data_IF_707351224381
#
_entry.id   IF_707351224381
#
_cell.length_a   1.000
_cell.length_b   1.000
_cell.length_c   1.000
_cell.angle_alpha   90.00
_cell.angle_beta   90.00
_cell.angle_gamma   90.00
#
_symmetry.space_group_name_H-M   'P 1'
#
loop_
_entity.id
_entity.type
_entity.pdbx_description
1 polymer ?
#
# COMPACT_ATOMS: atom_id res chain seq x y z
N UNK A 1 -12.30 -1.67 -10.71
CA UNK A 1 -12.92 -2.83 -9.90
C UNK A 1 -13.86 -3.13 -10.59
N UNK A 2 -13.40 -4.73 -10.49
CA UNK A 2 -14.75 -5.67 -11.34
C UNK A 2 -14.49 -7.16 -10.01
N UNK A 3 -16.02 -7.08 -9.91
CA UNK A 3 -15.82 -7.85 -8.94
C UNK A 3 -15.43 -8.24 -7.19
N UNK A 4 -15.29 -7.12 -7.13
CA UNK A 4 -14.39 -6.57 -5.56
C UNK A 4 -12.91 -6.46 -5.45
N UNK A 5 -12.55 -6.66 -6.82
CA UNK A 5 -11.26 -6.52 -6.92
C UNK A 5 -11.11 -5.79 -7.79
N UNK A 6 -9.61 -5.04 -7.24
CA UNK A 6 -8.68 -3.59 -7.73
C UNK A 6 -7.40 -4.12 -8.91
N UNK A 7 -7.91 -3.27 -9.76
CA UNK A 7 -6.83 -4.04 -11.07
C UNK A 7 -5.48 -2.66 -10.76
N UNK A 8 -4.73 -2.80 -10.12
CA UNK A 8 -3.54 -1.48 -10.22
C UNK A 8 -3.09 -1.90 -11.67
N UNK A 9 -2.60 -0.70 -11.86
CA UNK A 9 -1.89 -0.28 -13.60
C UNK A 9 -0.56 0.45 -13.18
N UNK A 10 0.22 0.00 -14.38
CA UNK A 10 1.78 1.47 -13.65
C UNK A 10 2.53 1.54 -12.57
N UNK A 11 2.56 -0.09 -12.01
CA UNK A 11 3.60 -0.49 -11.61
C UNK A 11 4.72 -1.00 -12.44
N UNK A 12 5.93 -1.14 -12.27
CA UNK A 12 6.30 -1.64 -12.71
C UNK A 12 6.61 -3.02 -13.30
N UNK A 13 6.78 -4.19 -14.27
CA UNK A 13 6.77 -5.04 -14.10
C UNK A 13 8.06 -6.08 -13.76
N UNK A 14 8.75 -5.19 -12.86
CA UNK A 14 9.79 -6.16 -12.33
C UNK A 14 9.74 -6.23 -11.07
N UNK A 15 8.09 -5.07 -10.44
CA UNK A 15 7.99 -5.38 -9.23
C UNK A 15 7.01 -5.87 -8.91
N UNK A 16 6.36 -5.77 -7.12
CA UNK A 16 5.60 -6.70 -6.72
C UNK A 16 4.50 -5.88 -6.08
N UNK A 17 3.37 -5.95 -6.12
CA UNK A 17 2.75 -4.97 -5.11
C UNK A 17 2.33 -6.03 -4.26
N UNK A 18 2.49 -5.63 -2.71
CA UNK A 18 2.66 -6.01 -1.35
C UNK A 18 1.20 -5.70 -0.86
N UNK A 19 0.59 -4.65 -0.78
CA UNK A 19 -0.43 -4.26 -0.52
C UNK A 19 -0.80 -3.28 -0.97
N UNK A 20 -2.30 -3.49 -1.15
CA UNK A 20 -3.57 -2.16 -1.51
C UNK A 20 -4.28 -1.80 -0.52
N UNK A 21 -4.55 -1.11 -0.22
CA UNK A 21 -5.71 -0.66 0.72
C UNK A 21 -6.67 1.11 0.08
N UNK A 22 -7.50 1.30 1.10
CA UNK A 22 -8.22 1.88 0.55
C UNK A 22 -9.24 2.57 2.20
N UNK A 23 -9.19 3.95 2.00
CA UNK A 23 -10.29 4.54 3.37
C UNK A 23 -11.93 3.99 3.38
N UNK A 24 -12.58 3.82 4.31
CA UNK A 24 -13.95 3.40 4.79
C UNK A 24 -14.64 4.05 3.25
N UNK A 25 -14.08 5.67 3.33
CA UNK A 25 -15.31 6.05 2.27
C UNK A 25 -14.68 5.67 0.66
N UNK A 26 -13.62 5.17 0.29
CA UNK A 26 -13.15 4.51 -0.97
C UNK A 26 -13.02 5.43 -1.72
N UNK A 27 -12.28 6.85 -1.35
CA UNK A 27 -12.40 7.58 -1.88
C UNK A 27 -10.38 7.84 -2.34
N UNK A 28 -9.45 7.14 -1.37
CA UNK A 28 -8.03 7.54 -0.84
C UNK A 28 -7.96 6.28 -0.90
N UNK A 29 -6.37 5.80 -2.12
CA UNK A 29 -6.33 4.55 -1.85
C UNK A 29 -4.60 4.54 -1.50
N UNK A 30 -4.10 3.35 -0.80
CA UNK A 30 -2.62 2.97 -0.73
C UNK A 30 -2.33 2.10 -1.27
N UNK A 31 -1.43 2.26 -2.40
CA UNK A 31 -0.47 0.70 -3.14
C UNK A 31 0.76 1.28 -2.65
N UNK A 32 1.33 0.07 -2.19
CA UNK A 32 2.37 -0.76 -1.70
C UNK A 32 3.23 -1.42 -2.80
N UNK A 33 4.55 -1.32 -3.72
CA UNK A 33 5.22 -2.43 -4.10
C UNK A 33 7.00 -2.05 -3.90
N UNK A 34 7.90 -3.21 -4.50
CA UNK A 34 8.77 -3.46 -4.24
C UNK A 34 9.59 -4.08 -5.18
N UNK A 35 10.65 -3.68 -5.99
CA UNK A 35 10.87 -4.98 -6.94
C UNK A 35 11.14 -6.56 -6.34
N UNK A 36 10.50 -7.51 -7.06
CA UNK A 36 10.42 -8.49 -7.08
C UNK A 36 11.75 -9.41 -6.80
N UNK A 37 12.79 -9.24 -6.83
CA UNK A 37 14.09 -9.54 -6.66
C UNK A 37 15.15 -8.44 -5.77
N UNK A 38 15.94 -9.27 -5.08
CA UNK A 38 17.08 -8.13 -4.26
C UNK A 38 16.78 -7.18 -3.42
N UNK A 39 15.34 -7.54 -3.41
CA UNK A 39 14.87 -6.01 -2.76
C UNK A 39 15.40 -5.58 -0.94
N UNK A 40 15.23 -4.74 -0.95
CA UNK A 40 15.50 -4.38 0.75
C UNK A 40 14.41 -3.38 1.14
N UNK A 41 14.09 -3.12 2.65
CA UNK A 41 13.13 -2.24 3.15
C UNK A 41 12.89 -0.92 2.40
N UNK A 42 14.55 0.08 1.99
CA UNK A 42 14.74 0.81 1.19
C UNK A 42 13.65 0.89 -0.46
N UNK A 43 13.99 0.04 -0.60
CA UNK A 43 12.79 -0.27 -2.37
C UNK A 43 11.43 -0.41 -2.47
N UNK A 44 10.79 -0.40 -1.33
CA UNK A 44 9.26 -0.11 -1.06
C UNK A 44 9.29 1.26 -1.98
N UNK A 45 7.85 1.38 -2.51
CA UNK A 45 7.48 2.63 -2.97
C UNK A 45 5.97 2.54 -2.19
N UNK A 46 5.38 3.85 -2.16
CA UNK A 46 4.00 3.91 -1.77
C UNK A 46 3.32 5.17 -2.85
N UNK A 47 1.96 4.28 -3.08
CA UNK A 47 1.30 5.57 -3.97
C UNK A 47 -0.27 5.90 -3.25
N UNK A 48 0.03 7.09 -2.83
CA UNK A 48 -1.40 7.44 -2.31
C UNK A 48 -2.24 8.37 -3.52
N UNK A 49 -3.60 8.01 -3.56
CA UNK A 49 -4.62 9.34 -4.05
C UNK A 49 -5.72 8.54 -3.91
N UNK A 50 -6.59 8.73 -5.37
CA UNK A 50 -8.06 8.51 -5.81
C UNK A 50 -7.41 7.77 -7.15
N UNK A 51 -8.71 6.37 -6.86
CA UNK A 51 -8.65 5.13 -7.57
C UNK A 51 -8.17 5.88 -9.29
N UNK A 52 -7.91 6.54 -9.89
CA UNK A 52 -7.31 7.51 -11.01
C UNK A 52 -5.91 8.33 -11.26
N UNK A 53 -5.79 8.76 -9.71
CA UNK A 53 -4.76 9.24 -9.58
C UNK A 53 -3.87 9.08 -8.47
N UNK A 54 -3.20 8.11 -8.22
CA UNK A 54 -2.18 8.30 -7.46
C UNK A 54 -0.79 8.61 -7.33
N UNK A 55 -0.67 9.80 -6.59
CA UNK A 55 0.90 10.18 -6.03
C UNK A 55 1.79 9.51 -5.88
N UNK A 56 3.23 9.13 -5.78
CA UNK A 56 4.28 8.28 -5.12
C UNK A 56 4.35 9.73 -3.50
N UNK A 57 4.17 8.51 -2.63
CA UNK A 57 4.84 9.69 -1.43
C UNK A 57 6.03 8.91 -0.93
N UNK A 58 6.82 9.42 -0.12
CA UNK A 58 7.90 9.52 0.09
C UNK A 58 8.27 8.35 1.35
N UNK A 59 8.56 7.17 1.34
CA UNK A 59 8.86 6.36 2.43
C UNK A 59 9.75 6.63 3.30
N UNK A 60 9.66 7.58 4.43
CA UNK A 60 10.73 7.82 5.65
C UNK A 60 10.89 6.55 6.25
N UNK A 61 10.20 5.50 6.73
CA UNK A 61 10.30 4.02 7.35
C UNK A 61 9.77 3.18 7.01
N UNK A 62 10.41 2.19 6.85
CA UNK A 62 9.22 0.54 6.66
C UNK A 62 10.27 -0.35 7.41
N UNK A 63 9.27 -0.92 8.66
CA UNK A 63 9.35 -1.58 9.77
C UNK A 63 8.15 -2.77 9.01
N UNK A 64 8.81 -4.02 9.36
CA UNK A 64 8.20 -5.28 9.49
C UNK A 64 8.26 -6.09 10.66
N UNK A 65 7.76 -6.52 12.01
CA UNK A 65 7.83 -7.66 12.41
C UNK A 65 7.86 -8.93 12.49
N UNK A 66 8.89 -9.46 13.44
CA UNK A 66 8.88 -11.21 13.12
C UNK A 66 7.80 -11.66 13.86
N UNK A 67 6.50 -10.68 13.94
CA UNK A 67 5.21 -11.72 14.54
C UNK A 67 4.38 -12.08 13.52
N UNK A 68 4.96 -12.53 12.18
CA UNK A 68 3.97 -12.89 10.93
C UNK A 68 4.37 -12.00 10.00
N UNK A 69 4.21 -10.47 10.35
CA UNK A 69 4.43 -9.59 9.28
C UNK A 69 3.40 -8.44 9.27
N UNK A 70 3.31 -8.05 10.67
CA UNK A 70 3.04 -6.54 11.16
C UNK A 70 3.54 -5.79 10.44
N UNK A 71 3.21 -4.58 9.86
CA UNK A 71 4.22 -4.00 9.15
C UNK A 71 3.64 -2.37 9.27
N UNK A 72 4.54 -1.74 9.53
CA UNK A 72 4.81 -0.04 9.72
C UNK A 72 4.94 0.58 8.89
N UNK A 73 4.83 1.81 8.29
CA UNK A 73 5.37 2.90 7.21
C UNK A 73 5.00 3.94 7.88
N UNK A 74 6.75 4.82 8.05
CA UNK A 74 6.43 6.10 8.23
C UNK A 74 6.30 6.27 6.67
N UNK A 75 5.50 7.59 6.28
CA UNK A 75 5.62 8.33 4.97
C UNK A 75 5.80 10.07 5.40
N UNK A 76 5.88 10.73 4.39
CA UNK A 76 5.96 12.31 3.63
C UNK A 76 4.66 12.02 2.34
N UNK A 77 3.74 13.40 2.89
CA UNK A 77 2.90 13.13 1.32
C UNK A 77 2.42 14.66 2.08
N UNK A 78 2.76 15.35 0.38
CA UNK A 78 2.15 16.83 0.94
C UNK A 78 2.47 17.50 1.94
N UNK A 79 3.51 17.71 2.24
CA UNK A 79 4.51 18.25 3.18
C UNK A 79 3.91 17.72 4.75
N UNK A 80 3.25 16.86 4.79
CA UNK A 80 2.33 16.28 5.93
C UNK A 80 2.77 15.00 6.05
N UNK A 81 3.36 14.08 7.17
CA UNK A 81 3.21 12.82 7.81
C UNK A 81 2.30 12.06 8.11
N UNK A 82 2.29 11.53 7.47
CA UNK A 82 1.46 9.90 7.47
C UNK A 82 2.33 8.43 7.90
N UNK A 83 1.60 7.60 8.58
CA UNK A 83 1.81 6.10 9.33
C UNK A 83 0.65 5.31 8.51
N UNK A 84 1.14 4.38 7.98
CA UNK A 84 0.39 2.92 7.57
C UNK A 84 0.83 1.97 8.82
N UNK A 85 -0.03 1.32 9.10
CA UNK A 85 -0.10 0.24 10.01
C UNK A 85 -1.24 -0.89 9.28
N UNK A 86 -0.31 -2.18 9.10
CA UNK A 86 -1.30 -3.26 8.51
C UNK A 86 -0.83 -4.27 9.54
N UNK A 87 -1.78 -4.97 10.52
CA UNK A 87 -1.49 -6.12 11.06
C UNK A 87 -1.72 -7.15 10.60
N UNK A 88 -0.56 -8.27 10.95
CA UNK A 88 -0.11 -9.92 10.72
C UNK A 88 -1.71 -10.00 10.74
N UNK A 89 -1.80 -11.06 9.35
CA UNK A 89 -2.91 -12.10 9.21
C UNK A 89 -3.33 -12.78 10.35
N UNK A 90 -2.48 -12.90 11.24
CA UNK A 90 -3.00 -13.86 12.75
C UNK A 90 -3.84 -13.39 13.66
N UNK A 91 -3.61 -11.74 13.85
CA UNK A 91 -4.29 -10.74 14.10
C UNK A 91 -5.55 -10.48 13.70
N UNK A 92 -6.76 -11.05 13.18
CA UNK A 92 -7.49 -11.03 12.72
C UNK A 92 -9.16 -9.50 13.21
N UNK A 93 -8.57 -9.59 14.95
CA UNK A 93 -8.94 -8.20 15.49
C UNK A 93 -8.87 -6.94 15.21
N UNK A 94 -7.08 -6.95 14.78
CA UNK A 94 -7.02 -5.75 14.12
C UNK A 94 -7.15 -5.14 12.98
N UNK A 95 -7.38 -3.96 13.09
CA UNK A 95 -7.77 -3.45 11.77
C UNK A 95 -6.79 -2.70 10.85
N UNK A 96 -6.55 -2.58 9.85
CA UNK A 96 -5.42 -1.63 9.44
C UNK A 96 -5.59 -0.10 9.76
N UNK A 97 -4.71 0.43 9.60
CA UNK A 97 -5.15 2.18 9.83
C UNK A 97 -4.34 2.90 9.09
N UNK A 98 -4.51 3.98 8.98
CA UNK A 98 -4.26 5.27 8.39
C UNK A 98 -3.79 6.35 9.49
N UNK A 99 -2.85 7.17 9.96
CA UNK A 99 -2.63 7.93 10.50
C UNK A 99 -2.30 9.33 9.79
N UNK A 100 -2.49 10.03 9.58
CA UNK A 100 -2.13 11.61 8.46
C UNK A 100 -2.65 12.88 9.12
N UNK A 101 -1.15 13.71 9.28
CA UNK A 101 -1.75 14.86 9.69
C UNK A 101 -1.99 14.29 11.58
N UNK A 102 -2.29 13.54 12.04
CA UNK A 102 -2.82 13.22 12.99
C UNK A 102 -4.20 12.81 13.39
N UNK A 103 -4.66 12.95 11.94
CA UNK A 103 -6.12 12.01 12.41
C UNK A 103 -6.17 10.54 11.84
N UNK A 104 -6.42 10.06 12.45
CA UNK A 104 -6.47 8.25 12.22
C UNK A 104 -7.84 8.05 11.79
N UNK A 105 -7.84 6.83 11.07
CA UNK A 105 -8.87 6.51 10.27
C UNK A 105 -8.47 5.12 9.86
N UNK A 106 -9.70 4.11 9.80
CA UNK A 106 -9.65 2.72 9.81
C UNK A 106 -9.42 2.73 8.33
N UNK A 107 -8.44 1.76 7.76
CA UNK A 107 -8.76 1.74 6.48
C UNK A 107 -8.63 -0.26 5.75
N UNK A 108 -9.40 -0.29 4.97
CA UNK A 108 -9.48 -1.84 4.67
C UNK A 108 -8.65 -2.42 3.39
N UNK A 109 -7.39 -3.15 3.71
CA UNK A 109 -6.74 -3.97 3.27
C UNK A 109 -7.76 -4.58 1.56
N UNK A 110 -7.41 -4.39 0.69
CA UNK A 110 -7.75 -5.34 -0.82
C UNK A 110 -6.76 -6.62 -1.23
N UNK A 111 -8.11 -7.30 -1.63
CA UNK A 111 -7.42 -8.15 -2.53
C UNK A 111 -7.45 -7.83 -4.06
N UNK A 112 -6.01 -7.75 -4.58
CA UNK A 112 -5.58 -6.99 -5.86
C UNK A 112 -4.93 -8.35 -7.09
N UNK A 113 -5.27 -8.31 -8.10
CA UNK A 113 -4.64 -9.11 -9.01
C UNK A 113 -3.80 -8.62 -9.95
N UNK A 114 -2.16 -8.62 -9.98
CA UNK A 114 -2.11 -8.12 -10.73
C UNK A 114 -1.89 -8.93 -11.73
N UNK A 115 -2.15 -7.26 -12.81
CA UNK A 115 -2.39 -7.78 -14.20
C UNK A 115 -1.08 -7.90 -14.90
N UNK A 116 -0.87 -9.34 -15.45
CA UNK A 116 0.03 -10.01 -16.17
C UNK A 116 -0.23 -8.44 -17.67
N UNK A 117 0.70 -7.50 -17.61
CA UNK A 117 0.89 -6.78 -19.17
C UNK A 117 1.42 -7.53 -19.90
N UNK A 118 0.59 -7.76 -20.66
CA UNK A 118 0.93 -8.53 -22.34
C UNK A 118 2.22 -7.41 -22.75
N UNK A 119 3.13 -8.03 -22.84
CA UNK A 119 4.47 -6.97 -23.56
C UNK A 119 3.36 -6.37 -25.08
N UNK A 120 4.39 -5.41 -25.73
CA UNK A 120 4.16 -4.87 -26.82
C UNK A 120 3.86 -6.05 -28.29
N UNK A 121 2.84 -6.11 -29.30
CA UNK A 121 3.31 -6.67 -30.44
C UNK A 121 4.14 -6.86 -31.04
#
# INVERSE_FOLDING_TARGET
>A
IKDGKVNVCGVPLTDQIEYVARTLSKEQYYVVHHPKEHWSYGDFRLHIGSKNNLIEAKIQQFRRLRDGGTTYISYDFRNLQGFLYFPTPFKKELIPIDNYGGIEEDIEKIDFHPKKSFGPI
#
